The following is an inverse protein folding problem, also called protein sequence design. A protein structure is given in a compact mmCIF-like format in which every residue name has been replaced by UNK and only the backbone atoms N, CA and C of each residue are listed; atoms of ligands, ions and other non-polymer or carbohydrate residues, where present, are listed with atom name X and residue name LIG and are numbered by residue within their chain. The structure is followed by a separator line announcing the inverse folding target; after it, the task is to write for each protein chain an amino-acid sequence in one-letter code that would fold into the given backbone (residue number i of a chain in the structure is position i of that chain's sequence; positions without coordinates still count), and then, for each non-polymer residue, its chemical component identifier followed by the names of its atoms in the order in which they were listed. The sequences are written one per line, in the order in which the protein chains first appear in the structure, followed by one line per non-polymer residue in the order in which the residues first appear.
data_IF_673052889312
#
_entry.id   IF_673052889312
#
_cell.length_a   1.000
_cell.length_b   1.000
_cell.length_c   1.000
_cell.angle_alpha   90.00
_cell.angle_beta   90.00
_cell.angle_gamma   90.00
#
_symmetry.space_group_name_H-M   'P 1'
#
loop_
_entity.id
_entity.type
_entity.pdbx_description
1 polymer ?
#
# COMPACT_ATOMS: atom_id res chain seq x y z
N UNK A 1 17.66 -1.79 -0.94
CA UNK A 1 15.96 -2.26 -0.36
C UNK A 1 15.53 -2.65 -0.82
N UNK A 2 14.49 -3.53 -0.24
CA UNK A 2 13.95 -4.70 -0.98
C UNK A 2 12.51 -4.24 -0.17
N UNK A 3 10.99 -4.78 -0.71
CA UNK A 3 10.05 -4.73 -0.15
C UNK A 3 9.84 -4.81 1.18
N UNK A 4 10.01 -5.61 2.14
CA UNK A 4 10.23 -5.64 2.94
C UNK A 4 10.74 -4.54 3.84
N UNK A 5 12.02 -4.31 3.81
CA UNK A 5 12.65 -3.21 4.41
C UNK A 5 12.15 -1.84 4.22
N UNK A 6 10.87 -1.64 2.57
CA UNK A 6 10.47 -0.24 2.57
C UNK A 6 8.97 -0.45 3.31
N UNK A 7 8.38 -1.23 3.61
CA UNK A 7 6.89 -1.64 4.55
C UNK A 7 7.64 -1.42 5.99
N UNK A 8 8.70 -1.95 6.71
CA UNK A 8 9.40 -1.58 7.52
C UNK A 8 9.91 -0.27 7.79
N UNK A 9 10.03 0.67 7.26
CA UNK A 9 10.53 2.08 7.23
C UNK A 9 9.14 3.14 7.13
N UNK A 10 8.24 2.50 6.10
CA UNK A 10 6.81 3.05 6.30
C UNK A 10 6.17 3.30 7.37
N UNK A 11 6.20 2.02 8.65
CA UNK A 11 5.74 1.63 9.55
C UNK A 11 6.46 2.67 10.58
N UNK A 12 7.90 2.53 10.40
CA UNK A 12 8.94 3.08 11.33
C UNK A 12 8.72 4.59 11.72
N UNK A 13 8.01 5.40 10.27
CA UNK A 13 8.20 6.79 10.11
C UNK A 13 6.74 7.15 10.15
N UNK A 14 5.88 6.61 9.98
CA UNK A 14 4.27 6.72 9.85
C UNK A 14 3.91 6.88 8.86
N UNK A 15 4.69 6.63 7.71
CA UNK A 15 4.39 7.49 6.59
C UNK A 15 3.01 6.79 5.89
N UNK A 16 2.57 5.99 6.04
CA UNK A 16 1.13 5.14 5.95
C UNK A 16 0.17 5.28 6.90
N UNK A 17 0.18 6.16 8.31
CA UNK A 17 -0.68 6.33 9.22
C UNK A 17 -2.09 6.89 8.84
N UNK A 18 -2.88 6.35 8.97
CA UNK A 18 -4.48 6.59 8.86
C UNK A 18 -4.58 6.80 6.83
N UNK A 19 -3.71 5.91 6.18
CA UNK A 19 -3.88 6.09 5.06
C UNK A 19 -3.91 4.65 4.48
N UNK A 20 -4.05 3.49 5.22
CA UNK A 20 -3.52 2.21 4.61
C UNK A 20 -4.11 1.81 3.48
N UNK A 21 -5.28 2.06 3.26
CA UNK A 21 -5.91 2.23 1.80
C UNK A 21 -4.77 2.33 0.80
N UNK A 22 -4.11 3.60 1.14
CA UNK A 22 -3.08 3.78 -0.12
C UNK A 22 -2.17 3.11 -0.10
N UNK A 23 -2.10 2.60 0.97
CA UNK A 23 -0.52 1.56 0.81
C UNK A 23 -1.24 0.19 -0.03
N UNK A 24 -2.23 0.10 0.15
CA UNK A 24 -2.62 -1.13 -0.63
C UNK A 24 -2.60 -0.70 -2.08
N UNK A 25 -3.23 0.06 -2.40
CA UNK A 25 -2.65 0.81 -3.57
C UNK A 25 -1.69 1.03 -4.31
N UNK A 26 -0.56 1.63 -3.56
CA UNK A 26 0.99 1.80 -3.76
C UNK A 26 1.46 0.34 -4.48
N UNK A 27 1.19 -0.10 -3.04
CA UNK A 27 2.39 -1.71 -3.17
C UNK A 27 1.94 -2.77 -3.99
N UNK A 28 0.59 -3.04 -4.25
CA UNK A 28 -0.56 -4.10 -5.14
C UNK A 28 0.19 -3.74 -6.57
N UNK A 29 -0.09 -2.52 -6.81
CA UNK A 29 -0.50 -1.56 -8.44
C UNK A 29 0.13 -1.22 -9.12
N UNK A 30 1.43 -0.35 -8.00
CA UNK A 30 2.47 0.58 -8.29
C UNK A 30 3.99 0.36 -8.44
N UNK A 31 4.57 1.07 -9.67
CA UNK A 31 6.28 0.64 -9.20
C UNK A 31 6.93 1.25 -8.19
N UNK A 32 7.77 1.10 -6.91
CA UNK A 32 8.65 2.22 -5.84
C UNK A 32 9.98 1.86 -6.34
N UNK A 33 10.53 3.16 -6.28
CA UNK A 33 11.90 3.16 -6.18
C UNK A 33 12.32 3.92 -5.17
N UNK A 34 13.48 3.18 -4.61
CA UNK A 34 14.21 3.94 -3.49
C UNK A 34 14.98 5.33 -3.95
N UNK A 35 14.90 6.14 -2.63
CA UNK A 35 15.89 7.12 -3.15
C UNK A 35 17.28 7.61 -3.49
N UNK A 36 18.12 6.29 -3.99
CA UNK A 36 19.03 5.92 -4.58
C UNK A 36 18.77 5.88 -6.10
N UNK A 37 17.79 5.40 -6.35
CA UNK A 37 16.82 5.19 -7.70
C UNK A 37 16.74 3.34 -7.85
N UNK A 38 16.56 2.22 -6.81
CA UNK A 38 17.13 1.45 -6.83
C UNK A 38 15.45 1.20 -7.24
N UNK A 39 15.23 0.42 -8.42
CA UNK A 39 13.66 -0.31 -8.11
C UNK A 39 13.67 -1.47 -6.91
N UNK A 40 12.50 -1.34 -6.38
CA UNK A 40 12.12 -2.05 -5.27
C UNK A 40 11.16 -2.91 -5.11
N UNK A 41 10.03 -2.63 -6.00
CA UNK A 41 8.75 -3.47 -6.68
C UNK A 41 7.76 -2.83 -7.84
N UNK A 42 7.44 -3.69 -8.52
CA UNK A 42 6.85 -3.42 -9.52
C UNK A 42 5.50 -3.40 -9.28
N UNK A 43 4.89 -3.72 -7.98
CA UNK A 43 3.61 -4.08 -7.25
C UNK A 43 3.62 -5.66 -7.46
N UNK A 44 2.52 -5.79 -6.28
CA UNK A 44 2.65 -7.07 -6.15
C UNK A 44 1.32 -7.77 -5.98
N UNK A 45 1.09 -8.98 -5.97
CA UNK A 45 0.03 -10.08 -5.63
C UNK A 45 -0.59 -9.48 -4.19
N UNK A 46 -2.14 -9.88 -4.09
CA UNK A 46 -3.01 -9.34 -2.81
C UNK A 46 -2.13 -10.62 -1.63
N UNK A 47 -1.81 -11.92 -2.47
CA UNK A 47 -0.68 -12.99 -1.44
C UNK A 47 0.42 -12.08 -1.18
N UNK A 48 0.69 -11.51 -1.82
CA UNK A 48 2.67 -11.68 -1.47
C UNK A 48 1.85 -10.35 -0.42
N UNK A 49 1.23 -9.24 -0.52
CA UNK A 49 1.06 -8.52 0.37
C UNK A 49 0.98 -8.90 1.99
N UNK A 50 -0.07 -9.95 1.76
CA UNK A 50 -0.67 -10.07 2.84
C UNK A 50 0.73 -11.35 3.95
N UNK A 51 1.69 -12.17 3.20
CA UNK A 51 2.54 -12.85 3.94
C UNK A 51 3.43 -11.39 4.09
N UNK A 52 4.00 -10.29 3.77
CA UNK A 52 4.60 -8.92 4.05
C UNK A 52 4.28 -8.44 5.07
N UNK A 53 3.12 -8.04 5.42
CA UNK A 53 2.57 -6.83 6.35
C UNK A 53 2.37 -8.31 8.00
N UNK A 54 2.04 -9.89 7.59
CA UNK A 54 2.39 -10.41 8.40
C UNK A 54 4.27 -10.47 9.33
N UNK A 55 4.78 -10.97 7.82
CA UNK A 55 6.03 -10.55 8.19
C UNK A 55 6.85 -9.58 9.13
N UNK A 56 6.18 -8.16 8.69
CA UNK A 56 6.52 -6.59 9.54
C UNK A 56 6.11 -6.76 10.37
N UNK A 57 4.93 -7.74 11.14
CA UNK A 57 3.98 -7.28 11.71
C UNK A 57 3.42 -5.91 11.54
N UNK A 58 2.58 -5.89 10.87
CA UNK A 58 1.61 -4.06 10.45
C UNK A 58 0.76 -4.31 11.12
N UNK A 59 0.51 -2.95 12.06
CA UNK A 59 -0.86 -3.29 12.90
C UNK A 59 -2.10 -3.83 12.50
N UNK A 60 -2.57 -4.63 13.00
CA UNK A 60 -4.07 -5.28 12.64
C UNK A 60 -5.07 -4.02 12.47
N UNK A 61 -5.51 -2.84 13.52
CA UNK A 61 -6.00 -1.84 13.77
C UNK A 61 -6.19 -0.78 12.78
N UNK A 62 -5.32 -1.00 11.57
CA UNK A 62 -5.50 -0.63 10.25
C UNK A 62 -6.08 -0.89 9.11
N UNK A 63 -6.77 -1.69 9.32
CA UNK A 63 -7.98 -2.44 8.86
C UNK A 63 -9.24 -1.52 8.77
N UNK A 64 -9.55 -0.76 9.65
CA UNK A 64 -10.36 0.20 10.46
C UNK A 64 -10.44 1.25 9.19
N UNK A 65 -8.31 1.60 8.74
CA UNK A 65 -8.89 2.62 7.76
C UNK A 65 -9.59 2.37 6.16
N UNK A 66 -10.07 0.78 6.16
CA UNK A 66 -10.49 0.22 5.06
C UNK A 66 -11.95 0.35 5.59
N UNK A 67 -12.47 0.56 6.61
CA UNK A 67 -14.14 0.80 7.19
C UNK A 67 -14.33 -0.55 7.95
N UNK A 68 -13.50 -1.16 8.12
CA UNK A 68 -13.56 -2.98 8.46
C UNK A 68 -13.05 -2.71 9.83
N UNK A 69 -13.80 -3.74 10.65
CA UNK A 69 -14.01 -3.75 12.17
C UNK A 69 -12.87 -4.94 12.29
N UNK A 70 -12.08 -4.64 12.90
CA UNK A 70 -10.87 -5.99 13.19
C UNK A 70 -11.52 -7.00 14.24
N UNK A 71 -12.65 -6.58 14.94
CA UNK A 71 -13.41 -7.70 15.49
C UNK A 71 -13.76 -9.27 15.21
N UNK A 72 -14.06 -8.43 14.00
CA UNK A 72 -14.89 -9.13 12.74
C UNK A 72 -14.20 -10.06 12.21
N UNK A 73 -12.86 -10.12 12.00
CA UNK A 73 -12.03 -10.77 11.21
C UNK A 73 -11.13 -11.27 11.73
N UNK A 74 -10.77 -12.96 11.06
CA UNK A 74 -9.96 -14.41 11.84
C UNK A 74 -9.12 -14.16 12.74
N UNK A 75 -8.84 -14.01 13.60
CA UNK A 75 -7.33 -13.17 14.69
C UNK A 75 -6.12 -13.88 14.35
N UNK A 76 -6.57 -15.40 14.63
CA UNK A 76 -5.79 -16.61 14.55
C UNK A 76 -5.33 -16.86 13.54
N UNK A 77 -5.23 -16.68 12.29
CA UNK A 77 -4.90 -16.84 10.75
C UNK A 77 -4.64 -15.46 10.06
N UNK A 78 -3.45 -14.98 10.96
CA UNK A 78 -2.66 -13.91 10.32
C UNK A 78 -2.63 -13.17 8.86
N UNK A 79 -2.45 -14.46 7.57
CA UNK A 79 -2.44 -14.19 6.41
C UNK A 79 -3.99 -14.14 5.80
N UNK A 80 -5.03 -14.63 6.87
CA UNK A 80 -6.39 -15.12 6.02
C UNK A 80 -6.93 -13.44 7.03
N UNK A 81 -6.60 -13.25 7.61
CA UNK A 81 -7.15 -11.86 8.44
C UNK A 81 -6.74 -10.78 7.19
N UNK A 82 -5.55 -10.57 6.88
CA UNK A 82 -5.48 -9.61 5.64
C UNK A 82 -5.77 -9.76 4.61
N UNK A 83 -5.99 -11.11 3.93
CA UNK A 83 -6.94 -11.38 2.94
C UNK A 83 -8.46 -10.85 3.05
N UNK A 84 -9.19 -11.18 4.27
CA UNK A 84 -10.60 -10.83 4.57
C UNK A 84 -10.25 -9.03 4.41
N UNK A 85 -9.28 -8.29 4.95
CA UNK A 85 -9.43 -6.93 5.22
C UNK A 85 -8.79 -6.26 3.65
N UNK A 86 -8.23 -6.51 2.71
CA UNK A 86 -8.14 -6.05 1.44
C UNK A 86 -8.94 -6.61 0.38
N UNK A 87 -9.88 -7.82 0.43
CA UNK A 87 -11.11 -8.21 0.09
C UNK A 87 -12.42 -7.28 0.20
N UNK A 88 -12.32 -6.32 1.07
CA UNK A 88 -13.19 -5.51 1.88
C UNK A 88 -13.24 -4.16 1.28
N UNK A 89 -11.71 -4.18 0.47
CA UNK A 89 -11.56 -2.65 0.77
C UNK A 89 -11.36 -2.05 -0.99
N UNK A 90 -11.93 -2.30 -1.91
CA UNK A 90 -12.18 -1.76 -2.97
C UNK A 90 -11.14 -1.34 -3.80
N UNK A 91 -9.96 -1.88 -3.59
CA UNK A 91 -9.12 -1.86 -4.20
C UNK A 91 -8.65 -1.19 -5.93
N UNK A 92 -9.20 -1.07 -6.50
CA UNK A 92 -9.72 -0.42 -7.83
C UNK A 92 -10.37 0.51 -7.86
N UNK A 93 -11.33 1.07 -6.89
CA UNK A 93 -12.14 2.21 -7.10
C UNK A 93 -11.33 3.69 -7.19
N UNK A 94 -12.12 4.43 -7.72
CA UNK A 94 -11.16 6.25 -7.38
C UNK A 94 -11.18 6.21 -6.31
N UNK A 95 -11.43 6.00 -5.18
CA UNK A 95 -10.67 6.11 -3.75
C UNK A 95 -9.60 5.76 -3.49
N UNK A 96 -9.36 4.38 -3.99
CA UNK A 96 -8.32 3.50 -3.63
C UNK A 96 -6.94 4.42 -4.34
N UNK A 97 -7.13 4.99 -5.68
CA UNK A 97 -6.13 5.67 -6.36
C UNK A 97 -6.06 6.74 -5.79
N UNK A 98 -7.01 7.80 -5.22
CA UNK A 98 -6.78 8.62 -4.39
C UNK A 98 -6.02 8.87 -3.19
N UNK A 99 -6.23 8.03 -2.36
CA UNK A 99 -5.40 7.06 -1.31
C UNK A 99 -3.99 7.18 -2.00
N UNK A 100 -3.99 6.11 -2.66
CA UNK A 100 -2.39 5.64 -3.40
C UNK A 100 -1.94 7.25 -3.72
N UNK A 101 -2.77 8.09 -4.41
CA UNK A 101 -1.78 9.72 -4.65
C UNK A 101 -1.31 10.30 -3.08
N UNK A 102 -2.16 10.20 -2.56
CA UNK A 102 -1.77 10.82 -1.06
C UNK A 102 -0.45 10.28 -0.40
N UNK A 103 -0.32 8.91 -0.50
CA UNK A 103 0.45 8.67 0.16
C UNK A 103 1.84 8.64 -0.73
N UNK A 104 1.45 8.44 -2.29
CA UNK A 104 2.65 8.37 -2.56
C UNK A 104 3.19 10.53 -3.18
N UNK A 105 2.39 11.30 -2.78
CA UNK A 105 2.94 12.13 -2.54
C UNK A 105 3.99 12.48 -0.64
N UNK A 106 3.22 11.46 0.05
CA UNK A 106 4.28 11.79 1.30
C UNK A 106 5.60 11.11 1.01
N UNK A 107 5.45 10.08 0.22
CA UNK A 107 6.31 9.02 -0.37
C UNK A 107 7.86 10.11 -0.81
N UNK A 108 7.11 11.15 -1.85
CA UNK A 108 8.14 11.77 -2.51
C UNK A 108 8.61 12.81 -1.42
N UNK A 109 8.01 13.08 -0.40
CA UNK A 109 9.12 14.33 0.12
C UNK A 109 10.44 13.25 1.15
N UNK A 110 9.84 11.94 1.11
CA UNK A 110 11.28 11.29 1.64
C UNK A 110 12.02 10.86 0.56
N UNK A 111 12.29 10.83 -0.42
CA UNK A 111 12.69 10.38 -1.96
C UNK A 111 12.35 9.23 -2.72
N UNK A 112 11.50 8.96 -2.16
CA UNK A 112 10.63 7.72 -2.96
C UNK A 112 9.97 8.85 -4.53
N UNK A 113 10.15 7.53 -5.55
CA UNK A 113 9.36 7.52 -6.72
C UNK A 113 8.26 6.33 -6.42
N UNK A 114 6.74 6.88 -6.80
CA UNK A 114 6.28 6.07 -6.83
C UNK A 114 5.26 5.96 -8.26
N UNK A 115 4.94 4.95 -9.43
CA UNK A 115 4.72 5.17 -10.43
C UNK A 115 3.27 5.74 -10.58
N UNK A 116 2.76 5.95 -11.57
CA UNK A 116 1.92 6.19 -11.96
C UNK A 116 0.42 5.00 -11.30
N UNK A 117 -0.63 5.27 -11.47
CA UNK A 117 -2.23 4.43 -10.21
C UNK A 117 -2.33 3.67 -11.71
N UNK A 118 -2.54 2.38 -11.45
CA UNK A 118 -3.31 0.85 -12.39
C UNK A 118 -4.64 1.66 -13.30
N UNK A 119 -4.37 1.33 -14.52
CA UNK A 119 -5.11 1.66 -15.49
C UNK A 119 -4.94 3.55 -15.85
N UNK A 120 -4.04 4.01 -15.35
CA UNK A 120 -3.40 5.25 -15.71
C UNK A 120 -2.38 5.00 -16.80
N UNK A 121 -2.82 5.53 -18.41
CA UNK A 121 -1.69 5.62 -19.31
C UNK A 121 -0.64 6.32 -18.99
N UNK A 122 0.45 6.14 -18.89
CA UNK A 122 1.55 6.66 -18.61
C UNK A 122 1.79 7.68 -20.03
N UNK A 123 0.89 8.67 -20.14
CA UNK A 123 0.59 9.44 -21.19
C UNK A 123 -0.42 10.85 -21.21
N UNK A 124 -1.52 10.62 -20.66
CA UNK A 124 -2.70 11.64 -19.80
C UNK A 124 -1.86 12.55 -18.87
N UNK A 125 -1.08 13.82 -19.34
CA UNK A 125 -0.66 14.98 -18.78
C UNK A 125 -1.66 15.49 -19.65
N UNK A 126 -3.05 15.80 -19.14
CA UNK A 126 -3.79 16.56 -19.99
C UNK A 126 -3.26 17.88 -19.61
N UNK A 127 -3.07 19.12 -20.05
CA UNK A 127 -2.74 20.48 -20.41
C UNK A 127 -3.92 21.05 -20.28
N UNK A 128 -4.21 21.80 -19.08
CA UNK A 128 -5.05 22.75 -19.57
C UNK A 128 -4.55 24.37 -19.12
#
# INVERSE_FOLDING_TARGET
MDLREFLGDLKRQGYAQGNFLGLLNVVIGRRVQGPDGTDISAGVTWRVLAELLTKVRWDKEAVRDLGVDPATLSPRDRTRYWFQGMALAHLDSDEAQRAGDRLAATLAKAGYVIGPAPGTKAGESKKT
#
